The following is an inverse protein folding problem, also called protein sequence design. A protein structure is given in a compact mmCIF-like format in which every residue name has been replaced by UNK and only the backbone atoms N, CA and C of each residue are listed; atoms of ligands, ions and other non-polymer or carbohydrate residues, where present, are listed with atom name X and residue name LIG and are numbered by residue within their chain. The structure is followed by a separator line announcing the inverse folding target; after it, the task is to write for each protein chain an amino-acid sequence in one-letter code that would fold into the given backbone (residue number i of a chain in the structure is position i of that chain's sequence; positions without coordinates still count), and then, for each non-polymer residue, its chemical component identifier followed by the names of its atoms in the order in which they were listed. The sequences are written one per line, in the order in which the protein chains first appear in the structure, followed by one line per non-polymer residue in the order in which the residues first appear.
data_IF_480932855766
#
_entry.id   IF_480932855766
#
_cell.length_a   1.000
_cell.length_b   1.000
_cell.length_c   1.000
_cell.angle_alpha   90.00
_cell.angle_beta   90.00
_cell.angle_gamma   90.00
#
_symmetry.space_group_name_H-M   'P 1'
#
loop_
_entity.id
_entity.type
_entity.pdbx_description
1 polymer ?
#
# COMPACT_ATOMS: atom_id res chain seq x y z
N UNK A 1 -6.10 -2.48 11.13
CA UNK A 1 -4.52 -2.47 10.61
C UNK A 1 -4.18 -1.43 11.38
N UNK A 2 -2.69 -1.47 11.97
CA UNK A 2 -1.63 -0.44 12.45
C UNK A 2 -1.32 0.13 10.91
N UNK A 3 -1.68 0.77 10.15
CA UNK A 3 -1.69 1.28 8.56
C UNK A 3 -0.54 2.50 9.01
N UNK A 4 0.67 2.52 8.26
CA UNK A 4 1.54 3.35 8.72
C UNK A 4 2.98 3.17 7.78
N UNK A 5 3.84 4.18 7.62
CA UNK A 5 4.86 4.16 6.56
C UNK A 5 5.86 3.05 6.57
N UNK A 6 6.36 2.27 6.33
CA UNK A 6 7.43 1.37 6.00
C UNK A 6 6.76 0.08 6.16
N UNK A 7 5.04 -0.28 6.37
CA UNK A 7 4.18 -1.19 6.49
C UNK A 7 4.50 -1.87 5.00
N UNK A 8 4.34 -3.22 5.18
CA UNK A 8 4.39 -4.25 3.55
C UNK A 8 3.04 -4.87 4.11
N UNK A 9 2.44 -5.11 3.00
CA UNK A 9 0.69 -5.39 2.40
C UNK A 9 1.17 -5.88 1.09
N UNK A 10 0.09 -6.84 0.78
CA UNK A 10 -0.29 -7.19 -0.59
C UNK A 10 -1.86 -6.77 -0.77
N UNK A 11 -1.94 -6.27 -1.75
CA UNK A 11 -3.45 -5.60 -2.00
C UNK A 11 -3.84 -7.20 -2.80
N UNK A 12 -5.70 -6.81 -2.47
CA UNK A 12 -6.76 -8.06 -2.99
C UNK A 12 -6.50 -8.23 -4.66
N UNK A 13 -6.57 -9.40 -4.94
CA UNK A 13 -6.39 -10.02 -6.08
C UNK A 13 -4.80 -9.36 -6.68
N UNK A 14 -3.81 -8.68 -5.80
CA UNK A 14 -2.63 -8.87 -6.29
C UNK A 14 -1.50 -10.07 -5.60
N UNK A 15 -0.88 -10.79 -6.01
CA UNK A 15 0.45 -11.49 -5.68
C UNK A 15 1.71 -10.53 -5.07
N UNK A 16 1.92 -9.32 -5.47
CA UNK A 16 3.03 -8.98 -5.55
C UNK A 16 2.88 -7.72 -3.56
N UNK A 17 3.94 -7.77 -3.18
CA UNK A 17 4.06 -7.49 -2.08
C UNK A 17 4.28 -5.19 -2.41
N UNK A 18 4.03 -5.06 -1.03
CA UNK A 18 3.86 -3.25 -1.20
C UNK A 18 4.24 -3.05 0.14
N UNK A 19 4.84 -1.70 -0.08
CA UNK A 19 5.14 -1.08 0.96
C UNK A 19 4.95 0.27 0.88
N UNK A 20 3.90 0.74 2.43
CA UNK A 20 3.59 2.09 2.51
C UNK A 20 4.36 3.54 2.38
N UNK A 21 4.82 4.11 1.73
CA UNK A 21 5.06 5.57 1.59
C UNK A 21 4.76 6.59 2.64
N UNK A 22 3.51 6.67 2.47
CA UNK A 22 2.73 7.02 3.37
C UNK A 22 1.35 7.23 3.21
N UNK A 23 0.74 7.97 4.51
CA UNK A 23 -0.74 7.94 4.61
C UNK A 23 -1.21 9.39 5.11
N UNK A 24 -2.00 9.80 3.64
CA UNK A 24 -3.16 10.60 4.07
C UNK A 24 -4.30 10.33 4.36
N UNK A 25 -4.96 10.06 5.53
CA UNK A 25 -6.04 9.66 6.19
C UNK A 25 -7.10 10.58 6.00
N UNK A 26 -6.83 12.16 6.15
CA UNK A 26 -8.07 13.44 6.08
C UNK A 26 -8.54 13.20 4.11
N UNK A 27 -7.68 12.61 3.68
CA UNK A 27 -7.87 12.10 2.23
C UNK A 27 -8.52 11.10 1.89
N UNK A 28 -8.31 10.14 2.59
CA UNK A 28 -8.75 8.12 2.79
C UNK A 28 -8.34 7.88 1.95
N UNK A 29 -6.72 8.02 1.87
CA UNK A 29 -5.63 7.54 0.52
C UNK A 29 -4.21 7.18 1.30
N UNK A 30 -3.62 6.43 0.90
CA UNK A 30 -2.17 5.88 1.42
C UNK A 30 -1.51 6.03 -0.39
N UNK A 31 -0.29 5.97 -0.02
CA UNK A 31 0.75 6.01 -1.12
C UNK A 31 1.54 4.55 -1.08
N UNK A 32 1.58 3.62 -2.20
CA UNK A 32 2.62 2.53 -1.65
C UNK A 32 3.31 2.18 -2.70
N UNK A 33 4.58 1.75 -2.64
CA UNK A 33 5.53 0.90 -3.43
C UNK A 33 5.88 -0.35 -3.64
N UNK A 34 5.77 -0.46 -5.27
CA UNK A 34 5.87 -2.32 -5.05
C UNK A 34 7.69 -2.75 -4.71
N UNK A 35 7.42 -3.77 -3.84
CA UNK A 35 8.90 -4.82 -3.90
C UNK A 35 9.05 -5.96 -4.96
N UNK A 36 9.99 -6.49 -4.84
CA UNK A 36 10.79 -5.91 -4.64
C UNK A 36 11.28 -4.16 -5.21
N UNK A 37 12.60 -3.28 -4.89
CA UNK A 37 13.14 -2.34 -5.04
C UNK A 37 14.04 -2.56 -6.32
N UNK A 38 13.08 -2.00 -7.69
CA UNK A 38 13.80 -2.11 -9.01
C UNK A 38 14.84 -1.31 -9.05
N UNK A 39 16.01 -1.12 -10.00
CA UNK A 39 16.98 -0.60 -9.67
C UNK A 39 16.93 0.91 -10.52
N UNK A 40 15.98 1.45 -10.91
CA UNK A 40 15.56 2.74 -11.53
C UNK A 40 14.12 3.29 -10.61
N UNK A 41 14.18 2.41 -9.30
CA UNK A 41 13.06 2.91 -8.15
C UNK A 41 11.78 1.84 -8.84
N UNK A 42 11.11 1.38 -7.96
CA UNK A 42 9.79 1.20 -7.81
C UNK A 42 8.39 1.74 -8.06
N UNK A 43 7.50 1.82 -9.19
CA UNK A 43 6.21 2.37 -9.26
C UNK A 43 5.53 2.59 -7.30
N UNK A 44 5.35 4.12 -7.74
CA UNK A 44 4.32 4.40 -6.62
C UNK A 44 2.96 4.55 -7.20
N UNK A 45 1.74 4.01 -6.04
CA UNK A 45 0.66 3.48 -6.52
C UNK A 45 -0.24 4.41 -5.12
N UNK A 46 -1.13 5.16 -5.87
CA UNK A 46 -2.06 5.65 -4.97
C UNK A 46 -3.15 4.51 -4.77
N UNK A 47 -3.32 4.05 -3.31
CA UNK A 47 -4.74 3.62 -2.50
C UNK A 47 -5.59 3.79 -2.00
N UNK A 48 -6.94 3.84 -1.87
CA UNK A 48 -7.97 4.56 -1.06
C UNK A 48 -7.71 3.24 0.37
N UNK A 49 -8.13 4.08 1.32
CA UNK A 49 -7.63 3.06 2.46
C UNK A 49 -8.90 2.43 2.83
N UNK A 50 -10.11 2.33 2.16
CA UNK A 50 -11.22 1.32 2.63
C UNK A 50 -10.69 0.35 1.31
N UNK A 51 -10.12 0.17 0.70
CA UNK A 51 -9.50 -0.82 -0.10
C UNK A 51 -8.06 -1.91 0.40
N UNK A 52 -7.78 -0.91 1.51
CA UNK A 52 -6.82 -1.88 1.97
C UNK A 52 -7.60 -2.37 3.29
N UNK A 53 -8.40 -1.62 4.50
CA UNK A 53 -9.38 -2.08 5.38
C UNK A 53 -10.37 -3.17 4.71
N UNK A 54 -10.73 -3.42 3.36
CA UNK A 54 -11.69 -4.64 2.79
C UNK A 54 -10.42 -5.74 2.70
N UNK A 55 -9.32 -5.53 2.16
CA UNK A 55 -8.61 -7.27 2.04
C UNK A 55 -7.63 -6.83 3.24
N UNK A 56 -8.21 -6.76 4.43
CA UNK A 56 -7.63 -7.26 5.25
C UNK A 56 -8.59 -7.64 6.57
N UNK A 57 -9.96 -7.62 6.05
CA UNK A 57 -11.28 -8.38 6.95
C UNK A 57 -11.63 -9.49 6.42
N UNK A 58 -11.03 -9.41 5.25
CA UNK A 58 -11.06 -11.11 4.09
C UNK A 58 -10.18 -12.25 4.55
#
# INVERSE_FOLDING_TARGET
MNLHQGVRLQLPGDSRCFQVLSVDAPRGRCFVRQLPLTRHGSRVIEISLDTIEAAHQA
#
